data_IF_082719260783
#
_entry.id   IF_082719260783
#
_cell.length_a   1.000
_cell.length_b   1.000
_cell.length_c   1.000
_cell.angle_alpha   90.00
_cell.angle_beta   90.00
_cell.angle_gamma   90.00
#
_symmetry.space_group_name_H-M   'P 1'
#
loop_
_entity.id
_entity.type
_entity.pdbx_description
1 polymer ?
#
# COMPACT_ATOMS: atom_id res chain seq x y z
N UNK A 1 13.81 -22.21 -11.78
CA UNK A 1 14.06 -21.14 -12.38
C UNK A 1 12.90 -20.44 -12.11
N UNK A 2 13.67 -19.49 -11.44
CA UNK A 2 12.75 -18.33 -11.21
C UNK A 2 13.08 -17.13 -12.36
N UNK A 3 11.60 -17.10 -13.03
CA UNK A 3 11.72 -16.01 -14.02
C UNK A 3 11.71 -14.53 -13.77
N UNK A 4 12.30 -14.14 -13.38
CA UNK A 4 12.33 -12.23 -12.45
C UNK A 4 12.57 -11.92 -13.75
N UNK A 5 10.35 -11.90 -14.04
CA UNK A 5 10.06 -10.23 -14.91
C UNK A 5 10.73 -9.25 -14.58
N UNK A 6 12.07 -8.72 -15.22
CA UNK A 6 12.29 -7.34 -15.29
C UNK A 6 11.04 -6.57 -16.12
N UNK A 7 10.11 -6.14 -15.02
CA UNK A 7 9.32 -5.72 -15.36
C UNK A 7 9.97 -4.02 -15.52
N UNK A 8 9.90 -3.20 -17.14
CA UNK A 8 10.17 -2.16 -16.36
C UNK A 8 9.76 -1.18 -15.72
N UNK A 9 10.66 -0.65 -15.16
CA UNK A 9 10.49 0.73 -14.34
C UNK A 9 9.07 1.57 -14.69
N UNK A 10 7.89 1.14 -13.85
CA UNK A 10 6.78 2.29 -13.54
C UNK A 10 6.41 1.65 -15.18
N UNK A 11 5.08 1.02 -15.03
CA UNK A 11 4.14 0.98 -16.32
C UNK A 11 2.86 1.21 -16.44
N UNK A 12 2.34 0.57 -14.95
CA UNK A 12 1.05 0.80 -14.84
C UNK A 12 0.82 1.05 -13.31
N UNK A 13 -0.06 2.10 -12.56
CA UNK A 13 -1.14 2.17 -11.47
C UNK A 13 -1.92 0.78 -12.23
N UNK A 14 -2.53 0.45 -11.65
CA UNK A 14 -4.01 -0.49 -12.39
C UNK A 14 -4.86 0.58 -12.76
N UNK A 15 -5.15 0.47 -14.01
CA UNK A 15 -5.48 1.09 -14.63
C UNK A 15 -5.69 2.78 -14.83
N UNK A 16 -4.13 3.14 -14.78
CA UNK A 16 -3.80 4.33 -15.09
C UNK A 16 -2.69 4.93 -15.71
N UNK A 17 -2.50 5.81 -16.73
CA UNK A 17 -0.69 5.19 -16.73
C UNK A 17 -0.03 6.34 -16.14
N UNK A 18 1.16 6.06 -16.28
CA UNK A 18 1.94 6.87 -15.21
C UNK A 18 1.91 8.18 -15.41
N UNK A 19 2.00 9.22 -16.65
CA UNK A 19 1.63 10.78 -16.95
C UNK A 19 0.10 11.25 -16.05
N UNK A 20 -0.45 9.87 -15.58
CA UNK A 20 -1.63 10.74 -14.89
C UNK A 20 -1.45 10.80 -13.30
N UNK A 21 -0.09 10.30 -12.88
CA UNK A 21 0.32 10.65 -11.68
C UNK A 21 0.30 12.15 -11.47
N UNK A 22 -0.13 12.52 -10.00
CA UNK A 22 -0.08 13.93 -9.94
C UNK A 22 1.24 14.65 -9.98
N UNK A 23 2.21 14.19 -9.74
CA UNK A 23 3.36 14.60 -9.34
C UNK A 23 4.48 13.62 -9.97
N UNK A 24 4.29 13.09 -11.14
CA UNK A 24 5.58 11.77 -11.64
C UNK A 24 6.99 12.18 -11.48
N UNK A 25 7.78 13.50 -11.21
CA UNK A 25 9.27 13.62 -10.68
C UNK A 25 9.23 13.17 -9.15
N UNK A 26 8.48 13.10 -8.61
CA UNK A 26 8.71 12.75 -6.78
C UNK A 26 8.54 11.09 -6.85
N UNK A 27 8.07 10.72 -7.84
CA UNK A 27 8.40 9.03 -7.49
C UNK A 27 9.48 8.62 -8.39
N UNK A 28 10.20 9.04 -9.15
CA UNK A 28 11.61 9.21 -9.50
C UNK A 28 12.39 9.23 -8.05
N UNK A 29 12.29 10.43 -7.72
CA UNK A 29 13.54 11.05 -6.68
C UNK A 29 12.98 10.02 -5.13
N UNK A 30 11.78 9.61 -4.73
CA UNK A 30 11.66 8.63 -3.81
C UNK A 30 12.24 7.08 -4.37
N UNK A 31 12.18 6.95 -5.47
CA UNK A 31 12.40 5.12 -6.10
C UNK A 31 14.42 5.58 -5.68
N UNK A 32 14.61 6.20 -6.50
CA UNK A 32 15.94 6.83 -6.01
C UNK A 32 16.30 6.74 -4.57
N UNK A 33 15.84 7.40 -4.00
CA UNK A 33 16.11 7.55 -2.33
C UNK A 33 15.88 6.42 -1.48
N UNK A 34 15.00 5.89 -2.11
CA UNK A 34 14.57 4.74 -0.99
C UNK A 34 15.45 3.25 -1.35
N UNK A 35 16.19 3.55 -2.65
CA UNK A 35 17.23 2.46 -2.85
C UNK A 35 18.24 2.26 -2.43
N UNK A 36 18.43 3.62 -1.96
CA UNK A 36 19.90 3.89 -1.49
C UNK A 36 19.82 3.67 0.39
N UNK A 37 18.69 4.11 0.64
CA UNK A 37 18.44 5.19 1.94
C UNK A 37 17.21 3.51 3.05
N UNK A 38 16.51 2.78 2.37
CA UNK A 38 15.79 2.27 2.86
C UNK A 38 16.04 0.60 2.85
N UNK A 39 15.95 0.30 4.51
CA UNK A 39 16.50 -1.60 4.66
C UNK A 39 15.28 -1.89 4.44
N UNK A 40 15.32 -3.56 3.50
CA UNK A 40 14.19 -4.19 3.72
C UNK A 40 14.53 -5.85 4.49
N UNK A 41 13.33 -5.91 5.40
CA UNK A 41 13.14 -7.10 6.18
C UNK A 41 12.31 -8.42 5.96
N UNK A 42 12.56 -9.53 6.11
CA UNK A 42 11.57 -10.29 5.91
C UNK A 42 10.20 -10.49 6.63
N UNK A 43 9.10 -10.06 6.40
CA UNK A 43 7.91 -10.58 7.32
C UNK A 43 7.31 -11.31 7.28
N UNK A 44 7.44 -12.10 8.87
CA UNK A 44 7.21 -13.24 9.05
C UNK A 44 5.70 -13.41 9.17
N UNK A 45 5.02 -14.65 9.10
CA UNK A 45 3.80 -15.14 9.04
C UNK A 45 3.13 -15.00 10.46
N UNK A 46 1.97 -14.11 10.88
CA UNK A 46 1.55 -14.64 12.21
C UNK A 46 1.39 -15.85 12.74
N UNK A 47 1.16 -17.24 12.06
CA UNK A 47 0.72 -18.71 12.24
C UNK A 47 2.43 -19.38 12.89
N UNK A 48 3.02 -18.41 12.20
CA UNK A 48 4.58 -18.61 12.31
C UNK A 48 5.15 -19.70 11.41
N UNK A 49 4.15 -19.97 10.10
CA UNK A 49 4.20 -21.01 8.91
C UNK A 49 5.02 -19.86 8.17
N UNK A 50 6.32 -21.06 7.43
CA UNK A 50 6.80 -19.69 6.73
C UNK A 50 6.81 -19.77 4.99
N UNK A 51 6.02 -20.99 4.74
CA UNK A 51 5.58 -21.53 3.54
C UNK A 51 4.51 -20.76 2.96
N UNK A 52 4.71 -20.26 1.44
CA UNK A 52 3.33 -19.36 0.96
C UNK A 52 3.49 -19.35 -0.37
N UNK A 53 2.60 -18.79 -1.04
CA UNK A 53 2.14 -18.91 -2.56
C UNK A 53 2.65 -17.26 -2.33
N UNK A 54 3.55 -16.93 -3.91
CA UNK A 54 3.32 -15.74 -3.95
C UNK A 54 2.21 -15.29 -5.30
N UNK A 55 1.83 -14.40 -4.71
CA UNK A 55 -0.11 -14.02 -5.64
C UNK A 55 0.40 -12.61 -6.64
N UNK A 56 1.47 -11.79 -6.31
CA UNK A 56 2.21 -10.67 -7.30
C UNK A 56 3.91 -10.23 -6.82
N UNK A 57 4.12 -9.89 -7.66
CA UNK A 57 5.16 -9.32 -7.82
C UNK A 57 5.64 -7.99 -7.85
N UNK A 58 4.19 -7.03 -7.95
CA UNK A 58 4.31 -5.72 -8.06
C UNK A 58 3.16 -5.17 -6.64
N UNK A 59 3.50 -3.77 -6.48
CA UNK A 59 2.36 -3.21 -5.88
C UNK A 59 1.65 -2.01 -6.86
N UNK A 60 0.64 -2.14 -6.29
CA UNK A 60 0.21 -1.09 -7.62
C UNK A 60 0.23 0.37 -7.71
N UNK A 61 2.09 0.73 -7.64
CA UNK A 61 2.73 2.07 -8.02
C UNK A 61 3.51 1.44 -9.29
N UNK A 62 3.56 -0.24 -9.63
CA UNK A 62 5.15 -1.01 -10.28
C UNK A 62 5.78 -1.05 -9.47
N UNK A 63 5.49 -0.63 -8.60
CA UNK A 63 7.31 -1.51 -7.85
C UNK A 63 7.46 -2.68 -7.66
N UNK A 64 8.95 -3.03 -7.66
CA UNK A 64 8.86 -4.32 -7.05
C UNK A 64 8.90 -4.92 -5.59
N UNK A 65 7.49 -5.39 -5.31
CA UNK A 65 6.74 -6.01 -4.31
C UNK A 65 5.95 -7.52 -3.97
N UNK A 66 6.80 -7.63 -3.29
CA UNK A 66 6.27 -9.26 -3.54
C UNK A 66 5.07 -9.44 -2.27
N UNK A 67 3.89 -9.91 -2.72
CA UNK A 67 2.50 -10.13 -2.04
C UNK A 67 2.72 -11.53 -1.91
N UNK A 68 2.66 -12.24 -0.82
CA UNK A 68 2.46 -13.65 -0.81
C UNK A 68 1.12 -14.10 0.20
N UNK A 69 0.32 -15.28 -0.10
CA UNK A 69 0.08 -16.15 1.00
C UNK A 69 0.31 -17.25 1.47
N UNK A 70 -0.23 -17.18 2.75
CA UNK A 70 0.57 -18.58 3.49
C UNK A 70 -0.36 -19.98 3.24
N UNK A 71 0.28 -20.55 3.05
CA UNK A 71 -0.18 -22.13 2.59
C UNK A 71 -1.13 -22.53 3.89
N UNK A 72 -0.25 -22.05 5.41
CA UNK A 72 -1.21 -22.81 6.21
C UNK A 72 -2.50 -22.09 7.01
N UNK A 73 -2.58 -20.66 6.87
CA UNK A 73 -3.94 -19.42 8.02
C UNK A 73 -4.35 -18.82 6.63
N UNK A 74 -3.55 -18.76 5.11
CA UNK A 74 -4.47 -18.29 4.12
C UNK A 74 -4.48 -16.35 4.26
N UNK A 75 -3.43 -16.02 5.14
CA UNK A 75 -2.29 -14.96 5.56
C UNK A 75 -2.00 -14.20 4.31
N UNK A 76 -2.57 -12.96 3.82
CA UNK A 76 -2.10 -12.23 2.88
C UNK A 76 -0.99 -11.22 3.16
N UNK A 77 0.56 -11.53 3.20
CA UNK A 77 1.43 -10.28 3.54
C UNK A 77 2.32 -10.52 2.62
N UNK A 78 2.97 -8.59 2.65
CA UNK A 78 4.26 -8.69 2.02
C UNK A 78 5.36 -9.87 2.27
N UNK A 79 6.39 -10.42 1.51
CA UNK A 79 7.16 -11.31 1.60
C UNK A 79 8.34 -11.07 2.58
N UNK A 80 8.69 -9.29 2.08
CA UNK A 80 9.37 -8.77 2.47
C UNK A 80 8.89 -7.22 2.69
N UNK A 81 10.21 -6.05 3.72
CA UNK A 81 9.40 -4.89 3.75
C UNK A 81 10.41 -3.93 3.98
N UNK A 82 9.83 -2.70 4.36
CA UNK A 82 10.73 -1.96 4.79
C UNK A 82 10.82 -1.89 6.03
N UNK A 83 12.25 -1.82 6.81
CA UNK A 83 12.35 -2.04 8.17
C UNK A 83 11.30 -0.52 9.06
N UNK A 84 11.25 -0.74 9.95
CA UNK A 84 10.34 0.54 11.00
C UNK A 84 10.98 1.71 10.84
N UNK A 85 12.42 2.38 10.77
CA UNK A 85 12.96 3.56 10.21
C UNK A 85 12.45 3.75 9.12
N UNK A 86 13.02 2.68 8.05
CA UNK A 86 12.37 3.63 6.80
C UNK A 86 11.08 3.66 6.37
N UNK A 87 9.91 2.69 7.29
CA UNK A 87 8.74 3.09 7.27
C UNK A 87 8.06 4.49 7.81
N UNK A 88 9.02 4.86 8.94
CA UNK A 88 8.18 6.12 9.37
C UNK A 88 8.96 7.08 9.16
N UNK A 89 10.32 7.27 8.30
CA UNK A 89 10.79 7.94 7.13
C UNK A 89 10.02 8.45 5.61
N UNK A 90 9.31 6.65 5.62
CA UNK A 90 8.05 7.47 3.85
C UNK A 90 7.15 8.28 4.67
N UNK A 91 6.20 7.71 5.87
CA UNK A 91 5.18 8.09 6.28
C UNK A 91 5.29 10.11 6.31
N UNK A 92 6.95 10.08 7.01
CA UNK A 92 7.15 11.72 7.35
C UNK A 92 7.40 12.33 6.27
N UNK A 93 8.30 11.98 5.51
CA UNK A 93 8.84 13.10 4.56
C UNK A 93 8.03 13.09 3.00
N UNK A 94 7.71 11.54 2.67
CA UNK A 94 7.51 11.31 1.24
C UNK A 94 6.34 10.71 1.10
N UNK A 95 5.63 10.39 1.79
CA UNK A 95 3.61 9.76 1.96
C UNK A 95 2.98 11.17 1.22
N UNK A 96 2.81 12.16 1.85
CA UNK A 96 2.07 13.04 1.03
C UNK A 96 2.79 13.96 0.10
N UNK A 97 3.98 14.56 -0.01
CA UNK A 97 4.25 14.53 -1.02
C UNK A 97 4.14 13.46 -2.58
N UNK A 98 4.09 12.41 -2.19
CA UNK A 98 3.35 11.64 -3.31
C UNK A 98 2.34 11.57 -3.90
N UNK A 99 1.45 11.82 -2.97
CA UNK A 99 -0.01 12.13 -3.20
C UNK A 99 -0.25 13.24 -3.65
N UNK A 100 0.67 14.48 -3.91
CA UNK A 100 0.39 15.94 -3.58
C UNK A 100 -0.69 16.17 -2.83
N UNK A 101 -0.62 15.60 -1.41
CA UNK A 101 -1.65 16.24 -0.45
C UNK A 101 -1.05 17.44 0.13
N UNK A 102 -2.37 18.43 -0.19
CA UNK A 102 -1.52 19.72 0.07
C UNK A 102 -1.44 20.04 2.28
N UNK A 103 -0.31 20.32 2.45
CA UNK A 103 -0.59 20.52 4.16
C UNK A 103 -1.15 21.50 5.09
N UNK A 104 -2.59 21.03 4.33
CA UNK A 104 -3.79 21.73 5.15
C UNK A 104 -4.23 20.64 5.99
N UNK A 105 -4.33 20.54 7.21
CA UNK A 105 -4.91 19.57 7.89
C UNK A 105 -6.33 19.98 8.09
N UNK A 106 -7.11 21.09 7.29
CA UNK A 106 -8.38 21.41 7.82
C UNK A 106 -9.11 20.70 6.85
N UNK A 107 -8.22 21.01 5.22
CA UNK A 107 -9.08 20.50 4.13
C UNK A 107 -8.57 18.93 4.16
N UNK A 108 -7.92 18.10 4.36
CA UNK A 108 -7.87 16.69 4.74
C UNK A 108 -8.61 16.42 5.96
N UNK A 109 -9.06 17.05 6.74
CA UNK A 109 -10.23 16.41 7.51
C UNK A 109 -11.60 16.63 7.22
N UNK A 110 -11.99 18.00 6.86
CA UNK A 110 -12.99 17.97 6.26
C UNK A 110 -13.41 16.50 4.47
N UNK A 111 -12.21 16.58 4.25
CA UNK A 111 -12.00 15.29 3.29
C UNK A 111 -12.70 13.89 3.25
N UNK A 112 -11.64 13.51 4.93
CA UNK A 112 -12.14 12.69 5.64
C UNK A 112 -13.27 12.43 6.29
N UNK A 113 -13.65 13.83 6.83
CA UNK A 113 -15.20 13.65 7.39
C UNK A 113 -16.94 13.20 6.54
N UNK A 114 -16.12 13.81 5.58
CA UNK A 114 -17.25 13.33 4.32
C UNK A 114 -17.18 11.95 3.64
N UNK A 115 -15.77 11.34 3.85
CA UNK A 115 -15.74 10.07 3.30
C UNK A 115 -16.39 9.27 4.18
N UNK A 116 -16.16 9.69 6.18
CA UNK A 116 -16.65 8.52 6.94
C UNK A 116 -17.81 8.63 7.39
N UNK A 117 -18.72 9.86 6.53
CA UNK A 117 -20.28 10.16 6.80
C UNK A 117 -20.90 8.77 5.90
N UNK A 118 -20.90 9.08 4.50
CA UNK A 118 -20.78 7.69 3.51
C UNK A 118 -21.01 6.55 3.91
N UNK A 119 -19.92 6.11 4.97
CA UNK A 119 -19.65 4.98 5.13
C UNK A 119 -20.60 4.73 6.30
N UNK A 120 -20.56 5.43 7.18
CA UNK A 120 -21.67 5.66 8.36
C UNK A 120 -23.08 5.41 8.50
N UNK A 121 -23.40 6.36 7.16
CA UNK A 121 -24.66 6.49 6.84
C UNK A 121 -25.30 5.06 6.18
N UNK A 122 -24.37 4.66 5.20
CA UNK A 122 -24.30 2.90 4.77
C UNK A 122 -24.38 1.93 6.11
N UNK A 123 -23.78 1.87 6.46
CA UNK A 123 -23.72 1.11 7.54
C UNK A 123 -25.20 1.82 8.92
N UNK A 124 -25.64 2.26 9.01
CA UNK A 124 -26.63 2.43 9.68
C UNK A 124 -28.19 2.28 8.46
N UNK A 125 -27.82 2.51 7.34
CA UNK A 125 -29.19 1.81 6.58
C UNK A 125 -29.10 0.06 6.77
N UNK A 126 -28.06 -0.07 6.57
CA UNK A 126 -28.05 -1.77 6.34
C UNK A 126 -27.52 -2.75 7.33
N UNK A 127 -26.71 -2.07 8.37
CA UNK A 127 -26.34 -3.08 9.39
C UNK A 127 -27.62 -2.34 10.56
N UNK A 128 -28.18 -1.87 10.81
CA UNK A 128 -28.98 -1.53 12.00
C UNK A 128 -30.57 -1.68 11.45
N UNK A 129 -30.60 -2.50 10.49
CA UNK A 129 -32.14 -3.37 10.30
C UNK A 129 -31.50 -4.66 10.90
N UNK A 130 -30.40 -5.22 11.31
CA UNK A 130 -30.10 -6.97 11.50
C UNK A 130 -30.46 -6.90 13.79
N UNK A 131 -31.80 -6.90 13.37
CA UNK A 131 -32.16 -6.74 14.90
C UNK A 131 -32.20 -8.30 15.35
N UNK A 132 -30.89 -8.98 15.42
CA UNK A 132 -30.63 -10.24 16.09
C UNK A 132 -29.34 -9.63 16.79
N UNK A 133 -29.37 -9.56 18.01
CA UNK A 133 -27.79 -9.83 18.83
C UNK A 133 -27.70 -11.65 18.40
N UNK A 134 -26.04 -11.95 18.02
CA UNK A 134 -25.88 -13.45 18.36
C UNK A 134 -25.07 -13.16 19.41
#
# INVERSE_FOLDING_TARGET
MEIRLKLPKRYYRIGKPVNQLKNPAIYDEFDEYQRKNYSIVPVKCLCGNENSYTISNVDREGWEYQLVICRSCGLIRAKEYWDEKSTNDYYSNWYRKKYGEEDNPDKFYSGQAKSSKLVFDFVNEHLCKIKKPL
#
